data_IF_269343951428
#
_entry.id   IF_269343951428
#
_cell.length_a   1.000
_cell.length_b   1.000
_cell.length_c   1.000
_cell.angle_alpha   90.00
_cell.angle_beta   90.00
_cell.angle_gamma   90.00
#
_symmetry.space_group_name_H-M   'P 1'
#
loop_
_entity.id
_entity.type
_entity.pdbx_description
1 polymer ?
#
# COMPACT_ATOMS: atom_id res chain seq x y z
N UNK A 1 8.23 -60.06 48.44
CA UNK A 1 7.19 -59.34 47.96
C UNK A 1 7.82 -58.37 47.16
N UNK A 2 6.81 -58.29 45.74
CA UNK A 2 6.80 -57.51 44.24
C UNK A 2 7.82 -56.45 44.40
N UNK A 3 8.16 -55.31 43.99
CA UNK A 3 8.70 -55.71 42.10
C UNK A 3 8.97 -53.84 41.80
N UNK A 4 10.02 -54.07 40.78
CA UNK A 4 9.86 -52.72 40.17
C UNK A 4 10.69 -51.51 40.38
N UNK A 5 12.36 -51.15 39.47
CA UNK A 5 12.14 -50.20 38.59
C UNK A 5 11.21 -48.94 38.15
N UNK A 6 11.79 -47.56 38.39
CA UNK A 6 11.94 -46.29 36.80
C UNK A 6 10.72 -45.59 37.38
N UNK A 7 11.25 -43.88 37.00
CA UNK A 7 10.56 -43.42 36.16
C UNK A 7 10.79 -41.87 36.41
N UNK A 8 11.54 -41.62 35.97
CA UNK A 8 11.61 -39.21 35.89
C UNK A 8 9.94 -38.78 35.75
N UNK A 9 9.64 -37.63 36.32
CA UNK A 9 8.61 -36.79 35.93
C UNK A 9 10.03 -35.25 36.00
N UNK A 10 10.26 -34.57 34.73
CA UNK A 10 10.98 -33.34 34.46
C UNK A 10 9.69 -32.82 34.93
N UNK A 11 9.44 -31.69 35.59
CA UNK A 11 9.08 -30.18 35.80
C UNK A 11 9.44 -29.45 34.90
N UNK A 12 8.71 -29.23 33.93
CA UNK A 12 8.38 -28.43 32.61
C UNK A 12 8.27 -27.14 33.65
N UNK A 13 9.85 -26.01 33.43
CA UNK A 13 9.85 -24.81 33.70
C UNK A 13 10.30 -24.33 32.06
N UNK A 14 9.37 -23.05 31.73
CA UNK A 14 9.24 -22.95 30.26
C UNK A 14 10.94 -22.34 29.55
N UNK A 15 11.48 -22.90 28.82
CA UNK A 15 12.53 -22.41 28.15
C UNK A 15 12.35 -21.37 27.41
N UNK A 16 13.19 -20.48 27.72
CA UNK A 16 13.16 -19.00 26.56
C UNK A 16 13.61 -19.84 25.51
N UNK A 17 12.78 -19.58 24.33
CA UNK A 17 12.56 -20.03 23.01
C UNK A 17 13.86 -19.57 22.49
N UNK A 18 15.26 -20.66 22.24
CA UNK A 18 16.18 -20.65 21.64
C UNK A 18 16.53 -20.03 20.24
N UNK A 19 17.35 -19.24 19.92
CA UNK A 19 17.77 -18.56 18.53
C UNK A 19 17.22 -19.42 17.48
N UNK A 20 16.28 -18.90 16.65
CA UNK A 20 16.11 -19.80 15.34
C UNK A 20 17.72 -20.33 14.60
N UNK A 21 17.44 -21.58 14.14
CA UNK A 21 18.44 -22.08 13.50
C UNK A 21 19.37 -21.43 12.27
N UNK A 22 20.18 -21.31 11.96
CA UNK A 22 21.08 -20.08 11.05
C UNK A 22 20.70 -19.98 10.15
N UNK A 23 19.90 -21.35 9.50
CA UNK A 23 19.39 -21.34 7.63
C UNK A 23 17.85 -20.30 8.19
N UNK A 24 17.78 -19.98 9.36
CA UNK A 24 16.50 -19.09 9.32
C UNK A 24 16.57 -17.83 9.17
N UNK A 25 17.90 -17.13 9.74
CA UNK A 25 18.50 -15.76 9.64
C UNK A 25 18.94 -15.64 8.08
N UNK A 26 19.31 -16.30 7.46
CA UNK A 26 19.22 -15.76 5.92
C UNK A 26 17.57 -15.92 4.94
N UNK A 27 16.83 -16.12 6.21
CA UNK A 27 15.54 -15.91 5.03
C UNK A 27 15.37 -14.45 4.55
N UNK A 28 15.13 -14.19 3.01
CA UNK A 28 14.53 -12.88 3.06
C UNK A 28 13.02 -12.78 3.48
N UNK A 29 13.42 -10.95 4.13
CA UNK A 29 11.80 -10.48 4.88
C UNK A 29 11.62 -9.36 4.44
N UNK A 30 10.37 -9.47 4.21
CA UNK A 30 9.40 -7.79 3.43
C UNK A 30 9.32 -6.93 4.60
N UNK A 31 9.75 -5.96 4.53
CA UNK A 31 9.26 -4.90 5.31
C UNK A 31 8.65 -4.95 6.16
N UNK A 32 8.65 -5.08 7.11
CA UNK A 32 7.24 -4.94 8.28
C UNK A 32 6.36 -5.68 8.21
N UNK A 33 6.84 -7.10 7.68
CA UNK A 33 6.52 -8.53 8.19
C UNK A 33 7.41 -9.15 8.97
N UNK A 34 6.91 -9.58 10.30
CA UNK A 34 8.03 -9.92 11.34
C UNK A 34 8.58 -12.00 10.56
N UNK A 35 7.18 -12.15 10.25
CA UNK A 35 7.45 -13.51 9.70
C UNK A 35 8.02 -14.27 8.43
N UNK A 36 9.23 -14.92 8.19
CA UNK A 36 9.91 -15.06 6.79
C UNK A 36 9.16 -15.42 5.78
N UNK A 37 9.78 -14.81 4.64
CA UNK A 37 9.37 -16.06 3.30
C UNK A 37 8.86 -17.66 3.45
N UNK A 38 8.10 -18.04 3.11
CA UNK A 38 8.12 -19.60 3.50
C UNK A 38 9.16 -20.32 2.34
N UNK A 39 9.82 -21.61 3.03
CA UNK A 39 11.19 -22.21 2.07
C UNK A 39 10.41 -22.25 0.47
N UNK A 40 10.93 -21.56 -0.41
CA UNK A 40 11.24 -21.57 -1.82
C UNK A 40 10.59 -20.85 -2.41
N UNK A 41 10.14 -19.74 -1.64
CA UNK A 41 9.31 -18.36 -2.17
C UNK A 41 10.66 -17.22 -2.23
N UNK A 42 10.67 -16.83 -3.10
CA UNK A 42 11.79 -15.53 -3.34
C UNK A 42 10.60 -14.30 -3.57
N UNK A 43 11.68 -13.00 -3.34
CA UNK A 43 11.23 -11.62 -3.09
C UNK A 43 11.62 -11.72 -4.12
N UNK A 44 11.21 -10.38 -5.04
CA UNK A 44 11.17 -9.89 -6.50
C UNK A 44 11.68 -8.60 -6.71
N UNK A 45 10.31 -8.25 -6.23
CA UNK A 45 10.38 -6.96 -5.63
C UNK A 45 9.67 -6.22 -4.96
N UNK A 46 10.14 -5.12 -3.96
CA UNK A 46 9.56 -5.20 -2.78
C UNK A 46 9.54 -3.12 -3.09
N UNK A 47 8.39 -2.30 -2.68
CA UNK A 47 8.38 -1.02 -3.02
C UNK A 47 7.17 -0.32 -1.84
N UNK A 48 7.27 1.19 -2.11
CA UNK A 48 6.12 1.87 -0.95
C UNK A 48 5.55 2.53 -1.36
N UNK A 49 4.04 3.34 -1.42
CA UNK A 49 4.23 4.58 -2.20
C UNK A 49 4.45 5.78 -2.06
N UNK A 50 5.06 6.38 -3.02
CA UNK A 50 5.29 8.05 -2.96
C UNK A 50 4.33 8.76 -1.97
N UNK A 51 5.15 9.56 -0.94
CA UNK A 51 4.37 10.25 -0.35
C UNK A 51 3.35 11.20 -0.74
N UNK A 52 4.63 11.90 -1.78
CA UNK A 52 3.97 13.07 -2.80
C UNK A 52 2.48 13.59 -3.67
N UNK A 53 2.55 11.68 -4.46
CA UNK A 53 2.04 11.74 -5.33
C UNK A 53 0.53 11.29 -4.69
N UNK A 54 0.94 10.16 -3.06
CA UNK A 54 0.10 9.99 -2.37
C UNK A 54 -0.98 10.98 -1.69
N UNK A 55 -0.63 12.26 -1.34
CA UNK A 55 -0.91 13.28 -1.08
C UNK A 55 -1.78 14.09 -1.74
N UNK A 56 -0.94 14.44 -2.85
CA UNK A 56 -1.26 15.33 -4.05
C UNK A 56 -2.57 15.00 -4.96
N UNK A 57 -2.35 13.67 -5.08
CA UNK A 57 -3.57 12.90 -5.89
C UNK A 57 -4.55 11.65 -5.60
N UNK A 58 -3.61 10.99 -4.73
CA UNK A 58 -4.88 9.72 -3.97
C UNK A 58 -5.35 10.88 -3.22
N UNK A 59 -5.00 11.46 -2.41
CA UNK A 59 -5.83 12.68 -1.30
C UNK A 59 -6.83 13.76 -1.57
N UNK A 60 -6.56 13.87 -3.02
CA UNK A 60 -6.57 15.15 -3.34
C UNK A 60 -6.05 16.28 -2.71
N UNK A 61 -5.17 16.46 -1.87
CA UNK A 61 -4.47 17.55 -1.64
C UNK A 61 -4.62 18.90 -2.85
N UNK A 62 -4.20 18.84 -4.06
CA UNK A 62 -4.35 19.74 -5.09
C UNK A 62 -5.61 20.21 -4.97
N UNK A 63 -6.74 19.31 -5.05
CA UNK A 63 -8.40 20.40 -5.01
C UNK A 63 -8.53 20.83 -3.54
N UNK A 64 -7.99 20.40 -2.57
CA UNK A 64 -8.09 21.14 -1.37
C UNK A 64 -7.01 22.45 -1.30
N UNK A 65 -6.06 22.73 -2.09
CA UNK A 65 -4.89 23.83 -2.36
C UNK A 65 -6.19 24.46 -3.35
N UNK A 66 -6.36 24.10 -4.41
CA UNK A 66 -6.93 24.86 -5.56
C UNK A 66 -8.18 25.54 -4.66
N UNK A 67 -9.01 24.79 -3.58
CA UNK A 67 -10.27 25.57 -3.13
C UNK A 67 -9.67 26.33 -2.04
N UNK A 68 -8.74 26.36 -1.49
CA UNK A 68 -8.59 27.36 -0.20
C UNK A 68 -7.97 28.86 -0.77
N UNK A 69 -7.51 28.18 -2.34
CA UNK A 69 -7.04 29.42 -3.31
C UNK A 69 -8.04 29.80 -3.66
N UNK A 70 -9.46 29.68 -4.22
CA UNK A 70 -10.61 30.30 -4.84
C UNK A 70 -11.28 31.16 -3.72
N UNK A 71 -11.35 30.52 -2.57
CA UNK A 71 -11.96 31.18 -0.98
C UNK A 71 -11.02 32.35 -0.49
N UNK A 72 -9.68 32.47 -0.78
CA UNK A 72 -8.48 33.80 -0.52
C UNK A 72 -9.17 34.47 -1.43
N UNK A 73 -9.32 34.28 -2.81
CA UNK A 73 -9.91 35.35 -3.74
C UNK A 73 -10.63 35.86 -4.16
N UNK A 74 -12.21 35.10 -3.43
CA UNK A 74 -13.26 35.14 -3.38
C UNK A 74 -13.08 36.38 -1.88
N UNK A 75 -12.31 36.13 -0.91
CA UNK A 75 -12.33 36.84 -0.20
C UNK A 75 -11.60 38.31 -0.04
N UNK A 76 -10.52 38.75 -0.95
CA UNK A 76 -9.98 39.61 -1.53
C UNK A 76 -10.90 40.37 -2.09
N UNK A 77 -11.65 39.79 -3.18
CA UNK A 77 -12.55 40.68 -3.77
C UNK A 77 -13.73 41.02 -3.07
N UNK A 78 -14.01 40.62 -1.82
CA UNK A 78 -15.32 40.90 -1.08
C UNK A 78 -14.81 42.18 -0.23
N UNK A 79 -13.75 42.04 -0.17
CA UNK A 79 -13.06 43.04 0.89
C UNK A 79 -12.53 44.22 0.29
N UNK A 80 -12.32 44.09 -1.19
CA UNK A 80 -12.25 45.32 -1.88
C UNK A 80 -13.13 45.91 -2.36
N UNK A 81 -14.06 45.24 -2.51
CA UNK A 81 -15.74 46.13 -2.81
C UNK A 81 -16.62 46.33 -1.46
N UNK A 82 -16.43 45.77 -0.14
CA UNK A 82 -17.18 46.31 1.01
C UNK A 82 -15.99 47.21 1.27
N UNK A 83 -14.91 48.09 0.56
CA UNK A 83 -14.26 49.18 1.51
C UNK A 83 -13.78 48.63 2.50
N UNK A 84 -12.99 47.72 2.93
CA UNK A 84 -12.34 47.33 4.35
C UNK A 84 -11.06 47.90 4.50
N UNK A 85 -10.39 48.28 5.27
CA UNK A 85 -9.21 48.50 5.58
C UNK A 85 -7.97 47.40 5.01
N UNK A 86 -7.27 47.67 4.81
CA UNK A 86 -6.09 46.73 4.08
C UNK A 86 -5.14 46.05 5.63
N UNK A 87 -5.52 46.79 6.58
CA UNK A 87 -5.12 45.61 7.92
C UNK A 87 -6.06 44.94 8.39
N UNK A 88 -6.96 45.13 8.33
CA UNK A 88 -8.13 44.31 8.55
C UNK A 88 -8.42 43.14 7.41
N UNK A 89 -8.37 43.21 6.06
CA UNK A 89 -8.35 42.31 4.97
C UNK A 89 -7.01 41.51 5.61
N UNK A 90 -5.84 42.04 5.81
CA UNK A 90 -4.16 40.87 6.14
C UNK A 90 -4.75 40.31 6.99
N UNK A 91 -5.06 40.28 8.39
CA UNK A 91 -5.19 39.89 9.56
C UNK A 91 -6.68 38.61 8.98
N UNK A 92 -7.38 39.06 8.36
CA UNK A 92 -8.22 38.10 7.84
C UNK A 92 -7.26 36.94 6.76
N UNK A 93 -6.62 37.27 6.05
CA UNK A 93 -6.06 36.16 4.84
C UNK A 93 -5.21 35.97 5.69
N UNK A 94 -4.35 35.90 6.97
CA UNK A 94 -3.34 35.55 7.76
C UNK A 94 -4.23 34.34 8.27
N UNK A 95 -5.28 34.55 8.85
CA UNK A 95 -6.34 33.54 9.55
C UNK A 95 -6.54 32.61 8.20
N UNK A 96 -7.13 33.01 7.06
CA UNK A 96 -7.61 31.69 6.29
C UNK A 96 -6.56 30.63 5.66
N UNK A 97 -4.94 31.62 6.12
CA UNK A 97 -4.00 30.47 5.68
C UNK A 97 -3.27 30.14 6.42
N UNK A 98 -3.40 30.01 8.16
CA UNK A 98 -3.43 29.03 9.09
C UNK A 98 -4.58 28.46 9.18
N UNK A 99 -5.69 28.56 8.45
CA UNK A 99 -6.63 27.45 8.38
C UNK A 99 -6.21 26.55 7.58
N UNK A 100 -6.06 26.94 6.23
CA UNK A 100 -5.51 26.12 5.40
C UNK A 100 -4.34 25.32 5.54
N UNK A 101 -3.62 25.91 6.19
CA UNK A 101 -2.16 25.39 6.43
C UNK A 101 -2.63 24.00 7.25
N UNK A 102 -3.10 24.05 8.40
CA UNK A 102 -3.46 23.02 9.57
C UNK A 102 -4.30 22.34 8.91
N UNK A 103 -5.42 22.11 8.10
CA UNK A 103 -6.60 21.50 7.24
C UNK A 103 -5.32 20.56 6.10
N UNK A 104 -4.51 21.15 5.67
CA UNK A 104 -3.38 20.84 4.39
C UNK A 104 -2.55 19.88 4.99
N UNK A 105 -1.91 20.22 6.18
CA UNK A 105 -1.22 19.31 7.49
C UNK A 105 -1.78 18.20 7.57
N UNK A 106 -2.97 18.24 8.35
CA UNK A 106 -3.50 17.14 8.26
C UNK A 106 -3.61 15.57 7.19
N UNK A 107 -4.08 16.23 6.10
CA UNK A 107 -4.31 15.56 5.17
C UNK A 107 -2.54 14.87 4.82
N UNK A 108 -1.98 15.98 4.66
CA UNK A 108 -0.11 15.57 4.80
C UNK A 108 0.13 14.38 5.94
N UNK A 109 0.28 14.88 7.04
CA UNK A 109 0.44 13.93 7.90
C UNK A 109 -0.65 12.61 8.14
N UNK A 110 -1.63 12.21 7.39
CA UNK A 110 -2.86 11.41 7.04
C UNK A 110 -1.61 10.58 5.80
N UNK A 111 -1.21 11.09 4.67
CA UNK A 111 -0.46 10.42 3.48
C UNK A 111 0.82 9.60 4.59
N UNK A 112 1.33 10.23 5.36
CA UNK A 112 2.50 10.14 5.76
C UNK A 112 2.22 8.71 6.41
N UNK A 113 1.47 8.44 7.53
CA UNK A 113 0.94 7.37 8.32
C UNK A 113 0.70 6.09 7.25
N UNK A 114 -0.25 6.19 6.19
CA UNK A 114 -0.45 5.71 5.25
C UNK A 114 0.46 5.11 4.45
N UNK A 115 1.74 5.92 3.91
CA UNK A 115 3.02 5.05 3.58
C UNK A 115 3.71 4.51 4.44
N UNK A 116 3.93 4.97 5.98
CA UNK A 116 4.60 4.16 6.94
C UNK A 116 3.63 2.66 6.74
N UNK A 117 2.59 2.67 6.79
CA UNK A 117 1.80 0.82 6.45
C UNK A 117 1.54 0.89 5.46
N UNK A 118 1.94 0.45 4.69
CA UNK A 118 1.84 0.44 3.17
C UNK A 118 2.69 -0.01 2.87
N UNK A 119 3.10 -1.28 2.40
CA UNK A 119 4.25 -2.36 1.54
C UNK A 119 3.60 -3.03 0.48
N UNK A 120 4.06 -3.14 -0.36
CA UNK A 120 3.79 -3.71 -1.68
C UNK A 120 5.17 -4.43 -1.84
N UNK A 121 4.73 -6.00 -1.85
CA UNK A 121 5.84 -7.05 -2.27
C UNK A 121 5.05 -7.93 -3.48
N UNK A 122 6.34 -8.17 -4.34
CA UNK A 122 6.06 -9.35 -5.49
C UNK A 122 6.75 -10.64 -5.10
N UNK A 123 6.70 -11.46 -5.12
CA UNK A 123 6.75 -12.83 -5.41
C UNK A 123 7.07 -13.76 -6.28
N UNK A 124 7.80 -14.89 -6.28
CA UNK A 124 7.35 -16.10 -7.49
C UNK A 124 6.06 -16.54 -7.58
N UNK A 125 4.92 -16.31 -6.57
CA UNK A 125 4.18 -16.72 -6.73
C UNK A 125 2.84 -16.07 -6.29
N UNK A 126 3.13 -15.19 -6.08
CA UNK A 126 2.11 -14.11 -5.36
C UNK A 126 2.06 -13.02 -5.38
N UNK A 127 1.10 -11.51 -5.32
CA UNK A 127 1.52 -10.22 -5.04
C UNK A 127 0.80 -10.44 -3.71
N UNK A 128 1.88 -9.83 -3.02
CA UNK A 128 1.32 -9.34 -1.30
C UNK A 128 1.45 -7.81 -1.12
N UNK A 129 0.05 -7.64 -0.76
CA UNK A 129 -0.21 -5.87 -0.85
C UNK A 129 -0.24 -5.75 0.51
N UNK A 130 0.16 -4.85 1.88
CA UNK A 130 -0.18 -4.98 3.05
C UNK A 130 -0.52 -3.14 3.32
N UNK A 131 -1.94 -3.21 3.33
CA UNK A 131 -2.28 -1.69 4.15
C UNK A 131 -3.11 -1.68 5.27
N UNK A 132 -2.63 -0.45 5.36
CA UNK A 132 -3.33 -0.24 6.80
C UNK A 132 -2.66 1.07 7.90
N UNK A 133 -3.66 2.22 7.92
CA UNK A 133 -2.97 2.98 8.99
C UNK A 133 -3.76 2.42 10.65
N UNK A 134 -4.93 2.07 10.27
CA UNK A 134 -6.23 2.10 11.34
C UNK A 134 -6.69 0.50 11.38
N UNK A 135 -6.57 -0.39 10.35
CA UNK A 135 -7.06 -2.24 9.78
C UNK A 135 -5.98 -2.51 9.35
N UNK A 136 -4.97 -3.18 9.63
CA UNK A 136 -3.89 -3.95 9.01
C UNK A 136 -4.65 -4.92 7.88
N UNK A 137 -4.24 -5.31 6.87
CA UNK A 137 -5.13 -6.32 5.51
C UNK A 137 -4.20 -6.21 5.09
N UNK A 138 -3.94 -7.90 4.51
CA UNK A 138 -2.76 -8.50 3.81
C UNK A 138 -3.84 -8.70 2.76
N UNK A 139 -3.40 -8.43 1.35
CA UNK A 139 -4.07 -8.93 0.63
C UNK A 139 -3.04 -9.52 -0.24
N UNK A 140 -3.80 -10.73 -0.58
CA UNK A 140 -2.38 -12.41 -1.31
C UNK A 140 -3.34 -12.42 -2.59
N UNK A 141 -2.38 -11.88 -3.43
CA UNK A 141 -3.06 -12.39 -5.41
C UNK A 141 -2.07 -13.28 -6.11
N UNK A 142 -2.17 -14.37 -6.42
CA UNK A 142 -1.33 -15.69 -6.64
C UNK A 142 -1.16 -15.23 -8.50
N UNK A 143 -0.26 -15.05 -9.10
CA UNK A 143 -0.11 -14.77 -10.50
C UNK A 143 -0.67 -15.37 -11.40
N UNK A 144 -0.98 -16.50 -11.09
CA UNK A 144 -1.95 -17.17 -12.25
C UNK A 144 -3.23 -16.65 -11.99
N UNK A 145 -3.96 -15.60 -11.05
CA UNK A 145 -4.98 -15.43 -11.45
C UNK A 145 -5.05 -13.42 -11.38
N UNK A 146 -3.81 -13.38 -12.32
CA UNK A 146 -3.63 -12.10 -12.84
C UNK A 146 -3.54 -12.04 -14.10
N UNK A 147 -4.70 -11.16 -15.02
CA UNK A 147 -5.04 -11.05 -16.73
C UNK A 147 -4.57 -10.28 -17.49
N UNK A 148 -4.61 -8.56 -16.21
CA UNK A 148 -4.01 -7.91 -17.23
C UNK A 148 -2.97 -7.28 -16.25
N UNK A 149 -2.17 -6.65 -16.57
CA UNK A 149 -1.27 -5.50 -15.77
C UNK A 149 -0.85 -4.40 -16.10
N UNK A 150 -1.84 -3.74 -16.10
CA UNK A 150 -2.16 -2.16 -16.54
C UNK A 150 -0.70 -1.11 -15.86
N UNK A 151 -0.30 -0.46 -16.52
CA UNK A 151 0.75 0.31 -15.66
C UNK A 151 0.04 1.82 -16.19
N UNK A 152 -0.53 3.02 -15.10
CA UNK A 152 -0.85 4.27 -15.34
C UNK A 152 0.42 5.22 -14.68
N UNK A 153 0.94 5.80 -15.47
CA UNK A 153 1.98 6.99 -15.18
C UNK A 153 1.14 8.29 -14.85
N UNK A 154 1.09 8.33 -13.67
CA UNK A 154 0.97 9.76 -12.73
C UNK A 154 1.88 10.77 -12.46
N UNK A 155 2.45 10.71 -12.72
CA UNK A 155 3.91 12.35 -12.33
C UNK A 155 5.29 11.34 -12.13
N UNK A 156 6.02 12.85 -11.72
CA UNK A 156 7.34 12.05 -11.59
C UNK A 156 7.67 12.16 -10.23
N UNK A 157 8.88 11.25 -9.23
CA UNK A 157 8.47 11.59 -7.91
C UNK A 157 10.10 12.79 -7.64
N UNK A 158 10.57 12.69 -6.11
CA UNK A 158 11.32 14.04 -6.09
C UNK A 158 12.85 13.47 -7.11
N UNK A 159 12.81 12.24 -7.05
CA UNK A 159 14.17 12.06 -7.98
C UNK A 159 14.24 11.81 -9.65
N UNK A 160 13.47 12.65 -9.87
CA UNK A 160 12.74 12.66 -11.12
C UNK A 160 12.14 11.26 -12.35
N UNK A 161 12.22 10.01 -11.05
CA UNK A 161 11.91 8.84 -11.55
C UNK A 161 10.09 8.94 -11.81
N UNK A 162 9.55 8.33 -13.38
CA UNK A 162 8.14 7.84 -12.72
C UNK A 162 7.79 7.13 -12.04
N UNK A 163 6.11 8.11 -11.63
CA UNK A 163 5.51 7.43 -10.54
C UNK A 163 4.08 7.04 -10.88
N UNK A 164 3.83 6.03 -10.53
CA UNK A 164 2.38 5.89 -11.08
C UNK A 164 1.52 4.32 -10.52
N UNK A 165 0.37 4.39 -10.82
CA UNK A 165 -0.22 3.27 -10.33
C UNK A 165 -0.15 1.82 -11.01
N UNK A 166 0.27 0.57 -10.41
CA UNK A 166 -0.04 -0.27 -11.10
C UNK A 166 -1.03 -0.91 -11.13
N UNK A 167 -2.13 -1.67 -12.00
CA UNK A 167 -3.64 -1.82 -11.51
C UNK A 167 -3.24 -3.52 -12.61
N UNK A 168 -3.89 -4.57 -11.26
CA UNK A 168 -3.67 -5.80 -11.61
C UNK A 168 -4.70 -6.05 -11.69
N UNK A 169 -5.99 -6.50 -13.00
CA UNK A 169 -6.97 -7.03 -13.19
C UNK A 169 -6.90 -8.63 -12.68
N UNK A 170 -8.01 -9.13 -12.05
CA UNK A 170 -7.68 -10.86 -11.96
C UNK A 170 -8.61 -11.23 -13.06
N UNK A 171 -8.11 -12.68 -13.20
CA UNK A 171 -9.07 -13.61 -14.23
C UNK A 171 -9.72 -14.74 -13.27
N UNK A 172 -11.33 -14.51 -13.94
CA UNK A 172 -12.08 -15.56 -12.85
C UNK A 172 -13.31 -14.36 -12.18
N UNK A 173 -13.94 -15.09 -11.69
CA UNK A 173 -15.24 -14.98 -11.00
C UNK A 173 -14.99 -14.87 -9.53
N UNK A 174 -14.16 -15.38 -9.13
CA UNK A 174 -13.68 -15.19 -7.55
C UNK A 174 -13.00 -13.47 -7.35
N UNK A 175 -14.04 -12.84 -7.59
CA UNK A 175 -14.44 -11.04 -6.78
C UNK A 175 -13.92 -11.35 -5.30
N UNK A 176 -12.60 -10.91 -5.29
CA UNK A 176 -12.10 -10.77 -3.51
C UNK A 176 -13.54 -10.08 -2.68
N UNK A 177 -14.52 -10.70 -2.13
CA UNK A 177 -15.59 -10.65 -1.82
C UNK A 177 -15.77 -8.81 -1.05
N UNK A 178 -16.52 -8.11 -1.59
CA UNK A 178 -16.99 -6.69 -0.95
C UNK A 178 -17.22 -6.75 0.57
N UNK A 179 -17.32 -8.48 1.51
CA UNK A 179 -17.38 -7.98 2.79
C UNK A 179 -16.12 -7.94 3.30
N UNK A 180 -15.26 -8.23 2.76
CA UNK A 180 -13.54 -7.69 3.96
C UNK A 180 -13.14 -7.14 3.58
N UNK A 181 -13.47 -5.75 2.99
CA UNK A 181 -12.54 -4.73 2.46
C UNK A 181 -13.19 -3.74 3.05
N UNK A 182 -14.54 -3.94 3.69
CA UNK A 182 -15.42 -2.42 4.53
C UNK A 182 -14.61 -2.32 5.69
N UNK A 183 -13.55 -1.06 5.75
CA UNK A 183 -14.65 0.34 6.01
C UNK A 183 -13.89 1.46 4.96
N UNK A 184 -12.90 0.66 4.06
CA UNK A 184 -12.05 1.35 3.09
C UNK A 184 -12.27 1.48 1.79
N UNK A 185 -13.87 1.25 1.49
CA UNK A 185 -13.95 1.08 0.37
C UNK A 185 -14.65 2.85 0.13
N UNK A 186 -14.85 3.48 -1.11
CA UNK A 186 -15.06 4.54 -1.77
C UNK A 186 -16.85 4.54 -1.23
N UNK A 187 -17.79 5.57 -0.59
CA UNK A 187 -19.10 5.19 -0.60
C UNK A 187 -19.42 5.18 -1.55
N UNK A 188 -19.50 5.83 -2.84
CA UNK A 188 -19.73 6.34 -4.21
C UNK A 188 -19.02 4.85 -4.76
N UNK A 189 -18.09 4.10 -4.77
CA UNK A 189 -18.00 3.40 -5.82
C UNK A 189 -17.80 1.89 -5.43
N UNK A 190 -19.10 1.67 -6.50
CA UNK A 190 -19.83 0.46 -5.78
C UNK A 190 -19.33 -0.88 -6.94
N UNK A 191 -18.60 -0.77 -7.61
CA UNK A 191 -17.94 -2.04 -8.52
C UNK A 191 -16.81 -2.35 -8.52
N UNK A 192 -16.01 -3.47 -7.61
CA UNK A 192 -14.70 -4.01 -8.39
C UNK A 192 -13.83 -3.39 -7.38
N UNK A 193 -13.12 -3.53 -6.45
CA UNK A 193 -12.02 -2.85 -5.82
C UNK A 193 -10.89 -3.75 -6.74
N UNK A 194 -10.15 -3.07 -7.77
CA UNK A 194 -9.45 -3.41 -8.90
C UNK A 194 -8.06 -3.68 -7.90
N UNK A 195 -7.20 -4.73 -7.07
CA UNK A 195 -6.28 -4.54 -6.87
C UNK A 195 -5.02 -3.70 -7.27
N UNK A 196 -4.71 -2.27 -6.73
CA UNK A 196 -3.41 -1.71 -7.56
C UNK A 196 -2.24 -1.43 -6.81
N UNK A 197 -1.05 -1.28 -7.36
CA UNK A 197 0.13 -0.64 -6.58
C UNK A 197 -0.32 0.72 -6.51
N UNK A 198 -0.52 1.46 -5.62
CA UNK A 198 -0.22 2.89 -5.62
C UNK A 198 0.80 3.60 -5.48
N UNK A 199 0.35 4.62 -6.53
CA UNK A 199 2.12 5.88 -6.30
C UNK A 199 2.57 5.02 -6.02
N UNK A 200 3.61 4.34 -6.68
CA UNK A 200 4.79 3.63 -7.14
C UNK A 200 5.91 4.16 -7.71
N UNK A 201 6.67 4.80 -7.39
CA UNK A 201 8.08 5.07 -7.33
C UNK A 201 8.62 3.86 -8.59
N UNK A 202 9.44 4.62 -9.68
CA UNK A 202 9.69 3.65 -10.85
C UNK A 202 8.81 2.60 -11.31
N UNK A 203 7.44 3.34 -11.26
CA UNK A 203 6.66 2.01 -11.87
C UNK A 203 6.57 1.41 -13.53
N UNK A 204 7.34 2.17 -14.31
CA UNK A 204 7.63 1.25 -15.30
C UNK A 204 8.44 -0.10 -15.06
N UNK A 205 9.69 0.37 -14.36
CA UNK A 205 10.26 -0.76 -13.81
C UNK A 205 9.51 -2.14 -12.50
N UNK A 206 8.87 -1.73 -12.05
CA UNK A 206 7.53 -2.30 -11.35
C UNK A 206 6.75 -3.10 -12.04
N UNK A 207 5.85 -2.70 -13.10
CA UNK A 207 5.20 -2.98 -14.06
C UNK A 207 5.34 -3.92 -14.71
N UNK A 208 7.14 -3.82 -15.45
CA UNK A 208 7.27 -4.43 -15.67
C UNK A 208 8.16 -5.85 -15.35
N UNK A 209 8.35 -5.83 -14.00
CA UNK A 209 8.76 -6.84 -12.85
C UNK A 209 7.73 -7.92 -12.78
N UNK A 210 6.34 -6.91 -12.70
CA UNK A 210 4.89 -7.90 -12.30
C UNK A 210 4.75 -8.62 -13.87
N UNK A 211 4.51 -7.71 -14.69
CA UNK A 211 4.21 -8.34 -16.30
C UNK A 211 5.26 -9.57 -16.63
N UNK A 212 6.26 -9.27 -16.50
CA UNK A 212 7.33 -10.51 -16.81
C UNK A 212 7.42 -11.75 -15.80
N UNK A 213 7.02 -12.05 -14.43
CA UNK A 213 6.71 -12.40 -13.88
C UNK A 213 5.13 -13.32 -14.10
N UNK A 214 4.27 -12.65 -13.85
CA UNK A 214 2.96 -13.37 -14.84
C UNK A 214 2.89 -14.47 -16.13
N UNK A 215 3.71 -13.35 -16.62
CA UNK A 215 3.99 -14.50 -18.02
C UNK A 215 4.60 -15.77 -17.46
N UNK A 216 5.51 -15.29 -17.15
CA UNK A 216 6.71 -17.08 -16.57
C UNK A 216 5.74 -17.52 -15.85
N UNK A 217 4.82 -17.47 -15.31
CA UNK A 217 3.98 -18.45 -14.16
C UNK A 217 3.14 -18.92 -14.62
N UNK A 218 1.97 -18.31 -15.97
CA UNK A 218 1.30 -18.72 -16.92
C UNK A 218 2.21 -19.98 -17.83
N UNK A 219 3.64 -19.48 -18.44
CA UNK A 219 3.77 -20.98 -18.69
C UNK A 219 4.20 -21.87 -18.08
N UNK A 220 4.81 -21.96 -16.76
CA UNK A 220 4.50 -22.97 -15.82
C UNK A 220 3.47 -23.62 -15.48
N UNK A 221 2.30 -23.24 -15.41
CA UNK A 221 1.08 -23.47 -15.14
C UNK A 221 0.74 -24.40 -16.63
N UNK A 222 0.81 -23.50 -17.79
CA UNK A 222 0.60 -24.57 -18.67
C UNK A 222 1.02 -25.98 -19.13
N UNK A 223 2.33 -25.94 -19.33
CA UNK A 223 3.51 -26.83 -19.32
C UNK A 223 3.16 -27.88 -17.90
N UNK A 224 2.44 -27.67 -16.75
CA UNK A 224 2.45 -28.54 -15.36
C UNK A 224 1.22 -29.16 -16.34
N UNK A 225 0.09 -28.53 -16.90
CA UNK A 225 -1.35 -28.93 -17.55
C UNK A 225 -0.70 -30.11 -18.67
N UNK A 226 0.08 -29.70 -19.43
CA UNK A 226 0.17 -30.69 -20.49
C UNK A 226 0.93 -31.99 -20.21
N UNK A 227 1.70 -32.42 -19.29
CA UNK A 227 2.63 -33.02 -18.61
C UNK A 227 1.38 -34.18 -17.46
N UNK A 228 0.76 -33.21 -17.07
CA UNK A 228 -0.52 -34.25 -16.35
C UNK A 228 -1.58 -34.77 -17.44
N UNK A 229 -1.52 -34.32 -18.49
CA UNK A 229 -2.38 -35.20 -19.54
C UNK A 229 -2.11 -35.97 -20.15
#
# INVERSE_FOLDING_TARGET
MRIRRASNRCSDMGTPSAPGTPSEMARVRIEGVEEALPLGESLLWEGRPDLKTLAFRVLYLRVLLGYWALVAVGFLLAGALGGRTTGNLAADLVWLLVVAAVGSAIIFGFAAAVRGSTTYALTDRRVVIRLGVAFPSVLNLPLHRIGSVDVRRTGRDAEGRDVGDVVLTPVGDDRVGWLYLWPHVKPWAWRDPIPAFRAVPDVASAGEAVARQVRRRLEEVARDEEVAS
#
